data_IF_362921165965
#
_entry.id   IF_362921165965
#
_cell.length_a   1.000
_cell.length_b   1.000
_cell.length_c   1.000
_cell.angle_alpha   90.00
_cell.angle_beta   90.00
_cell.angle_gamma   90.00
#
_symmetry.space_group_name_H-M   'P 1'
#
loop_
_entity.id
_entity.type
_entity.pdbx_description
1 polymer ?
#
# COMPACT_ATOMS: atom_id res chain seq x y z
N UNK A 1 24.02 -13.02 2.26
CA UNK A 1 24.09 -13.50 0.43
C UNK A 1 23.64 -12.18 0.10
N UNK A 2 23.94 -11.43 -0.99
CA UNK A 2 23.87 -10.46 -1.35
C UNK A 2 22.64 -10.75 -2.42
N UNK A 3 21.65 -9.88 -2.16
CA UNK A 3 20.10 -9.90 -2.81
C UNK A 3 20.11 -9.11 -4.19
N UNK A 4 19.89 -9.83 -5.02
CA UNK A 4 19.67 -10.07 -6.36
C UNK A 4 18.24 -10.30 -6.96
N UNK A 5 17.34 -9.34 -7.36
CA UNK A 5 16.40 -9.18 -7.60
C UNK A 5 15.76 -8.88 -9.22
N UNK A 6 16.62 -8.87 -10.02
CA UNK A 6 16.67 -8.51 -11.48
C UNK A 6 15.55 -9.75 -11.90
N UNK A 7 15.19 -9.11 -13.11
CA UNK A 7 14.28 -10.17 -13.69
C UNK A 7 12.74 -10.66 -12.64
N UNK A 8 13.00 -10.13 -11.55
CA UNK A 8 11.59 -10.58 -10.61
C UNK A 8 10.51 -10.01 -10.60
N UNK A 9 9.17 -9.90 -10.33
CA UNK A 9 7.97 -9.50 -10.42
C UNK A 9 8.08 -9.17 -9.26
N UNK A 10 7.26 -8.22 -8.81
CA UNK A 10 7.11 -7.82 -7.89
C UNK A 10 5.25 -7.42 -7.45
N UNK A 11 4.84 -8.90 -7.17
CA UNK A 11 3.39 -9.09 -7.27
C UNK A 11 2.86 -8.60 -5.74
N UNK A 12 3.43 -9.43 -4.14
CA UNK A 12 2.48 -9.04 -3.28
C UNK A 12 4.41 -9.40 -2.36
N UNK A 13 3.99 -8.86 -0.90
CA UNK A 13 5.69 -8.85 -0.12
C UNK A 13 5.53 -10.48 0.57
N UNK A 14 4.45 -11.57 -0.06
CA UNK A 14 4.20 -12.96 0.35
C UNK A 14 5.71 -13.40 -0.75
N UNK A 15 6.13 -13.36 -1.98
CA UNK A 15 6.57 -13.91 -2.23
C UNK A 15 8.88 -13.19 -2.11
N UNK A 16 8.98 -12.50 -0.53
CA UNK A 16 9.88 -11.85 -0.81
C UNK A 16 10.75 -12.35 0.98
N UNK A 17 11.67 -12.62 0.56
CA UNK A 17 12.73 -12.99 2.06
C UNK A 17 12.55 -11.29 2.93
N UNK A 18 12.65 -11.47 4.50
CA UNK A 18 12.90 -10.25 5.16
C UNK A 18 13.95 -9.30 4.75
N UNK A 19 15.25 -10.56 4.33
CA UNK A 19 16.44 -9.98 3.67
C UNK A 19 16.17 -9.02 1.96
N UNK A 20 15.22 -9.36 1.54
CA UNK A 20 15.08 -8.69 0.41
C UNK A 20 14.69 -7.44 0.73
N UNK A 21 13.08 -7.90 1.37
CA UNK A 21 12.31 -6.58 1.69
C UNK A 21 13.36 -5.46 2.27
N UNK A 22 13.99 -5.92 3.32
CA UNK A 22 15.45 -4.37 3.95
C UNK A 22 16.05 -3.96 2.92
N UNK A 23 16.19 -5.11 1.93
CA UNK A 23 17.04 -4.08 0.39
C UNK A 23 16.69 -3.87 0.17
N UNK A 24 15.24 -3.53 -0.48
CA UNK A 24 14.21 -2.89 -0.76
C UNK A 24 13.92 -1.38 -0.35
N UNK A 25 13.89 -1.52 1.11
CA UNK A 25 14.32 -0.13 2.16
C UNK A 25 14.78 0.15 1.68
N UNK A 26 15.93 -0.09 2.27
CA UNK A 26 17.48 0.62 2.29
C UNK A 26 17.58 1.35 0.51
N UNK A 27 17.52 0.97 -0.03
CA UNK A 27 17.57 0.93 -1.60
C UNK A 27 16.73 2.54 -2.02
N UNK A 28 15.54 2.32 -1.27
CA UNK A 28 14.80 3.50 -1.52
C UNK A 28 15.56 4.58 -0.53
N UNK A 29 15.89 4.30 0.19
CA UNK A 29 16.47 5.56 1.35
C UNK A 29 17.07 5.97 0.74
N UNK A 30 18.06 5.54 -0.06
CA UNK A 30 19.29 5.42 -1.04
C UNK A 30 19.41 6.42 -1.66
N UNK A 31 18.22 6.10 -2.74
CA UNK A 31 17.62 6.91 -3.82
C UNK A 31 16.87 8.51 -3.47
N UNK A 32 16.13 8.25 -2.29
CA UNK A 32 15.58 9.45 -1.40
C UNK A 32 16.76 10.17 -1.87
N UNK A 33 17.38 9.53 -0.64
CA UNK A 33 18.53 10.99 -0.36
C UNK A 33 19.40 11.20 -1.27
N UNK A 34 19.75 10.26 -2.35
CA UNK A 34 20.76 10.79 -3.83
C UNK A 34 19.53 11.88 -4.58
N UNK A 35 18.45 11.93 -4.41
CA UNK A 35 17.82 12.87 -5.54
C UNK A 35 17.42 14.06 -4.40
N UNK A 36 17.59 14.16 -3.31
CA UNK A 36 17.32 15.22 -2.31
C UNK A 36 19.01 15.98 -2.23
N UNK A 37 19.97 15.20 -2.44
CA UNK A 37 21.16 16.06 -3.21
C UNK A 37 21.47 16.55 -4.72
N UNK A 38 20.67 16.20 -5.18
CA UNK A 38 20.50 16.55 -6.81
C UNK A 38 21.52 15.74 -7.63
N UNK A 39 21.58 14.53 -7.25
CA UNK A 39 22.80 13.73 -7.60
C UNK A 39 21.96 12.73 -8.75
N UNK A 40 21.75 12.39 -10.04
CA UNK A 40 21.11 11.64 -11.14
C UNK A 40 21.85 10.61 -11.62
N UNK A 41 21.73 9.25 -11.15
CA UNK A 41 22.57 8.20 -12.10
C UNK A 41 21.48 7.33 -12.58
N UNK A 42 20.87 7.92 -13.57
CA UNK A 42 19.79 7.26 -14.64
C UNK A 42 20.15 5.80 -14.54
N UNK A 43 19.61 4.56 -13.76
CA UNK A 43 20.33 2.93 -14.06
C UNK A 43 19.21 2.61 -15.15
N UNK A 44 17.49 2.97 -15.53
CA UNK A 44 17.18 2.42 -16.85
C UNK A 44 17.61 3.47 -18.12
N UNK A 45 18.22 3.95 -18.16
CA UNK A 45 18.06 4.68 -19.54
C UNK A 45 17.96 3.64 -20.81
N UNK A 46 17.15 3.75 -21.64
CA UNK A 46 16.63 3.27 -22.83
C UNK A 46 15.77 1.78 -22.72
N UNK A 47 15.22 1.95 -21.26
CA UNK A 47 13.85 1.08 -20.97
C UNK A 47 12.59 1.52 -21.22
N UNK A 48 11.54 0.62 -20.84
CA UNK A 48 10.30 1.33 -21.51
C UNK A 48 9.10 0.64 -20.77
N UNK A 49 8.67 1.28 -19.65
CA UNK A 49 7.46 0.85 -18.90
C UNK A 49 6.33 1.10 -19.21
N UNK A 50 5.09 -0.07 -18.86
CA UNK A 50 3.38 0.26 -19.56
C UNK A 50 3.05 0.30 -18.06
N UNK A 51 2.02 1.22 -18.22
CA UNK A 51 1.40 1.24 -17.11
C UNK A 51 -0.69 0.78 -16.85
N UNK A 52 -0.88 -0.42 -16.39
CA UNK A 52 -2.12 -0.55 -16.98
C UNK A 52 -2.73 -0.16 -15.97
N UNK A 53 -3.70 0.46 -16.33
CA UNK A 53 -4.93 1.20 -15.26
C UNK A 53 -6.46 0.65 -15.60
N UNK A 54 -6.70 -0.45 -14.23
CA UNK A 54 -8.23 -0.81 -14.38
C UNK A 54 -8.90 0.10 -13.69
N UNK A 55 -8.27 0.44 -12.53
CA UNK A 55 -9.27 1.49 -11.67
C UNK A 55 -8.12 2.91 -11.48
N UNK A 56 -8.87 3.80 -11.71
CA UNK A 56 -8.03 5.20 -11.86
C UNK A 56 -6.94 5.33 -10.14
N UNK A 57 -6.04 6.15 -10.61
CA UNK A 57 -5.00 6.53 -8.97
C UNK A 57 -3.88 7.89 -9.74
N UNK A 58 -4.68 8.88 -9.12
CA UNK A 58 -3.29 10.22 -9.00
C UNK A 58 -2.27 9.40 -8.86
N UNK A 59 -1.91 9.01 -7.28
CA UNK A 59 -0.45 8.93 -6.40
C UNK A 59 -0.06 7.92 -7.11
N UNK A 60 -0.71 6.68 -7.36
CA UNK A 60 0.11 5.21 -8.12
C UNK A 60 0.49 5.52 -9.47
N UNK A 61 -0.42 6.13 -10.52
CA UNK A 61 0.46 6.78 -11.43
C UNK A 61 1.27 7.80 -11.40
N UNK A 62 1.29 9.13 -11.24
CA UNK A 62 2.82 9.91 -10.47
C UNK A 62 3.92 9.17 -10.28
N UNK A 63 3.71 8.63 -8.97
CA UNK A 63 5.10 7.74 -8.86
C UNK A 63 5.62 7.17 -9.75
N UNK A 64 5.10 6.18 -10.15
CA UNK A 64 5.36 5.24 -11.67
C UNK A 64 6.04 5.89 -12.65
N UNK A 65 5.56 7.24 -12.68
CA UNK A 65 5.65 7.94 -13.71
C UNK A 65 6.95 8.95 -13.48
N UNK A 66 6.70 9.48 -12.39
CA UNK A 66 8.33 10.20 -11.63
C UNK A 66 9.46 9.04 -11.34
N UNK A 67 9.41 8.21 -10.55
CA UNK A 67 10.04 7.33 -10.45
C UNK A 67 11.19 6.90 -11.95
N UNK A 68 10.16 6.59 -12.41
CA UNK A 68 10.88 5.94 -14.34
C UNK A 68 11.72 6.29 -15.20
N UNK A 69 10.84 7.83 -14.73
CA UNK A 69 11.75 9.38 -15.88
C UNK A 69 12.63 9.46 -15.17
N UNK A 70 12.66 9.82 -13.66
CA UNK A 70 14.11 9.96 -13.07
C UNK A 70 15.38 9.23 -13.17
N UNK A 71 15.07 7.89 -13.18
CA UNK A 71 15.43 6.74 -13.62
C UNK A 71 16.12 6.80 -15.50
N UNK A 72 15.60 7.71 -16.02
CA UNK A 72 16.01 7.70 -17.29
C UNK A 72 15.38 6.68 -18.51
N UNK A 73 13.94 5.67 -17.75
CA UNK A 73 13.00 5.39 -18.76
C UNK A 73 12.22 5.67 -19.57
N UNK A 74 11.60 5.30 -20.13
CA UNK A 74 9.81 5.79 -20.71
C UNK A 74 8.89 5.33 -20.31
N UNK A 75 8.30 5.79 -19.90
CA UNK A 75 6.36 5.60 -19.54
C UNK A 75 5.37 5.24 -20.87
N UNK A 76 4.44 4.60 -20.50
CA UNK A 76 3.28 4.43 -21.68
C UNK A 76 1.99 4.19 -20.26
N UNK A 77 1.15 4.96 -20.74
CA UNK A 77 0.19 4.57 -19.92
C UNK A 77 -1.00 4.31 -20.62
N UNK A 78 -1.45 3.16 -20.42
CA UNK A 78 -2.96 2.47 -20.93
C UNK A 78 -3.86 2.35 -19.71
N UNK A 79 -4.88 2.82 -19.93
CA UNK A 79 -6.29 2.70 -19.13
C UNK A 79 -7.46 2.15 -19.93
N UNK A 80 -8.35 1.83 -18.94
CA UNK A 80 -9.22 0.72 -19.42
C UNK A 80 -9.93 1.10 -20.29
N UNK A 81 -9.79 2.52 -20.98
CA UNK A 81 -10.75 3.19 -22.39
C UNK A 81 -9.53 2.84 -23.26
N UNK A 82 -8.53 2.73 -22.73
CA UNK A 82 -7.22 3.06 -24.27
C UNK A 82 -6.94 1.96 -24.34
N UNK A 83 -7.33 0.75 -23.94
CA UNK A 83 -7.11 -1.04 -24.03
C UNK A 83 -7.85 -1.88 -24.47
N UNK A 84 -7.44 -2.50 -24.90
CA UNK A 84 -8.29 -3.49 -25.74
C UNK A 84 -8.39 -4.74 -24.64
N UNK A 85 -7.09 -4.92 -23.81
CA UNK A 85 -6.93 -6.13 -22.86
C UNK A 85 -8.38 -6.45 -22.42
N UNK A 86 -8.90 -7.69 -21.90
CA UNK A 86 -10.30 -8.40 -20.97
C UNK A 86 -11.54 -7.74 -22.14
N UNK A 87 -11.22 -7.00 -23.48
CA UNK A 87 -12.35 -6.75 -23.82
C UNK A 87 -12.28 -7.58 -25.34
N UNK A 88 -11.47 -7.54 -26.81
CA UNK A 88 -11.49 -7.96 -27.88
C UNK A 88 -10.21 -9.07 -27.46
N UNK A 89 -9.20 -9.19 -26.60
CA UNK A 89 -8.15 -9.93 -26.82
C UNK A 89 -7.93 -10.39 -25.26
N UNK A 90 -7.50 -11.98 -25.12
CA UNK A 90 -7.07 -12.23 -23.79
C UNK A 90 -6.43 -11.69 -23.06
N UNK A 91 -6.29 -11.84 -22.05
CA UNK A 91 -5.37 -11.29 -20.99
C UNK A 91 -3.45 -11.66 -20.93
N UNK A 92 -3.60 -13.38 -21.08
CA UNK A 92 -2.33 -13.75 -21.86
C UNK A 92 -2.27 -13.30 -22.97
N UNK A 93 -2.85 -13.08 -23.93
CA UNK A 93 -2.21 -12.34 -25.91
C UNK A 93 -2.06 -11.25 -24.96
N UNK A 94 -2.15 -10.53 -24.34
CA UNK A 94 -2.13 -8.74 -24.67
C UNK A 94 -0.78 -9.09 -23.51
N UNK A 95 -0.20 -9.51 -22.19
CA UNK A 95 0.37 -10.18 -21.45
C UNK A 95 1.67 -10.29 -22.73
N UNK A 96 1.56 -11.45 -23.55
CA UNK A 96 2.74 -11.48 -24.69
C UNK A 96 3.83 -10.73 -25.60
N UNK A 97 2.45 -9.35 -25.89
CA UNK A 97 2.78 -8.28 -26.64
C UNK A 97 2.91 -7.42 -26.12
N UNK A 98 2.51 -7.22 -24.92
CA UNK A 98 3.08 -6.23 -24.17
C UNK A 98 4.76 -6.52 -23.67
N UNK A 99 5.07 -7.62 -23.14
CA UNK A 99 6.24 -8.09 -22.90
C UNK A 99 7.45 -8.52 -24.47
N UNK A 100 6.67 -8.05 -25.04
CA UNK A 100 7.99 -8.16 -26.29
C UNK A 100 7.54 -6.49 -26.78
N UNK A 101 7.37 -5.29 -26.38
CA UNK A 101 7.68 -4.27 -26.57
C UNK A 101 7.71 -3.33 -25.09
N UNK A 102 7.78 -3.55 -24.38
CA UNK A 102 8.21 -2.99 -22.74
C UNK A 102 9.04 -4.17 -22.59
N UNK A 103 10.08 -3.51 -21.36
CA UNK A 103 10.94 -3.92 -20.13
C UNK A 103 10.63 -4.41 -19.15
N UNK A 104 8.85 -4.01 -18.80
CA UNK A 104 8.32 -4.00 -17.53
C UNK A 104 7.04 -3.56 -17.31
N UNK A 105 5.77 -3.93 -17.13
CA UNK A 105 4.66 -3.41 -16.64
C UNK A 105 4.20 -3.58 -15.38
N UNK A 106 3.69 -2.31 -14.96
CA UNK A 106 2.40 -1.65 -13.86
C UNK A 106 1.75 -2.38 -14.31
N UNK A 107 0.45 -3.17 -13.07
CA UNK A 107 -0.74 -3.19 -13.10
C UNK A 107 -1.46 -2.69 -11.66
N UNK A 108 -2.81 -2.01 -11.84
CA UNK A 108 -3.67 -1.22 -11.03
C UNK A 108 -4.96 -1.71 -11.77
N UNK A 109 -5.61 -2.71 -10.87
CA UNK A 109 -6.67 -3.45 -10.99
C UNK A 109 -7.34 -3.74 -9.85
N UNK A 110 -8.47 -4.74 -10.23
CA UNK A 110 -9.34 -5.59 -9.52
C UNK A 110 -8.90 -6.75 -8.92
N UNK A 111 -8.18 -7.62 -9.66
CA UNK A 111 -8.37 -8.59 -9.62
C UNK A 111 -6.64 -9.13 -9.36
N UNK A 112 -6.11 -10.39 -8.31
CA UNK A 112 -4.84 -10.50 -8.13
C UNK A 112 -4.51 -11.59 -9.30
N UNK A 113 -5.66 -12.18 -9.52
CA UNK A 113 -5.24 -13.24 -10.99
C UNK A 113 -4.50 -12.80 -11.79
N UNK A 114 -5.30 -11.50 -12.31
CA UNK A 114 -4.95 -10.67 -13.43
C UNK A 114 -3.56 -10.61 -13.59
N UNK A 115 -2.51 -9.80 -12.59
CA UNK A 115 -1.86 -9.36 -12.35
C UNK A 115 -0.58 -10.95 -11.91
N UNK A 116 -1.09 -11.59 -11.54
CA UNK A 116 -0.19 -13.17 -11.70
C UNK A 116 -0.02 -13.27 -13.25
N UNK A 117 -1.13 -13.68 -13.60
CA UNK A 117 -1.51 -14.07 -15.23
C UNK A 117 -0.19 -13.16 -15.88
N UNK A 118 -0.37 -11.63 -15.88
CA UNK A 118 0.37 -11.04 -16.79
C UNK A 118 2.00 -11.37 -16.67
N UNK A 119 2.57 -11.43 -14.92
CA UNK A 119 3.41 -11.76 -14.74
C UNK A 119 4.10 -13.35 -15.61
N UNK A 120 2.94 -14.09 -15.47
CA UNK A 120 3.28 -15.48 -15.98
C UNK A 120 3.77 -15.68 -17.57
N UNK A 121 2.69 -14.61 -18.17
CA UNK A 121 2.59 -14.46 -19.66
C UNK A 121 3.58 -13.61 -19.81
N UNK A 122 3.64 -12.24 -19.89
CA UNK A 122 4.74 -11.62 -20.35
C UNK A 122 6.06 -11.39 -20.52
N UNK A 123 7.32 -12.24 -19.90
CA UNK A 123 8.54 -12.72 -19.62
C UNK A 123 9.23 -11.58 -19.59
N UNK A 124 8.27 -10.43 -18.72
CA UNK A 124 9.38 -9.36 -18.29
C UNK A 124 8.54 -9.35 -16.80
N UNK A 125 9.19 -8.15 -15.68
CA UNK A 125 9.12 -8.26 -14.43
C UNK A 125 7.45 -7.40 -14.08
N UNK A 126 6.82 -7.60 -13.77
CA UNK A 126 5.18 -6.81 -13.46
C UNK A 126 5.33 -6.42 -12.08
N UNK A 127 4.75 -5.49 -11.56
CA UNK A 127 4.61 -4.73 -10.27
C UNK A 127 3.73 -4.29 -10.22
N UNK A 128 3.01 -4.66 -9.41
CA UNK A 128 1.63 -4.70 -8.71
C UNK A 128 1.28 -3.34 -7.95
N UNK A 129 0.57 -2.27 -8.56
CA UNK A 129 0.72 -1.27 -7.80
C UNK A 129 -0.67 -0.86 -6.97
N UNK A 130 -2.15 -1.94 -7.48
CA UNK A 130 -2.92 -2.59 -6.37
C UNK A 130 -3.82 -3.32 -6.84
N UNK A 131 -4.29 -4.27 -6.43
CA UNK A 131 -5.75 -5.23 -6.44
C UNK A 131 -6.62 -5.37 -5.09
N UNK A 132 -7.55 -5.91 -5.63
CA UNK A 132 -8.21 -6.05 -4.18
C UNK A 132 -7.87 -7.10 -2.68
N UNK A 133 -6.67 -7.49 -3.43
CA UNK A 133 -6.14 -8.10 -2.35
C UNK A 133 -4.95 -7.45 -1.82
N UNK A 134 -3.94 -6.84 -2.24
CA UNK A 134 -2.89 -6.56 -1.67
C UNK A 134 -2.46 -4.91 -2.14
N UNK A 135 -1.76 -4.87 -1.80
CA UNK A 135 -0.95 -3.57 -1.74
C UNK A 135 0.38 -2.98 -1.45
N UNK A 136 1.05 -4.20 -2.02
CA UNK A 136 2.54 -4.27 -1.74
C UNK A 136 3.20 -2.80 -1.69
N UNK A 137 3.61 -2.10 -2.62
CA UNK A 137 4.17 -0.34 -2.81
C UNK A 137 4.23 0.02 -2.14
N UNK A 138 3.10 0.26 -1.36
CA UNK A 138 2.51 1.43 -0.04
C UNK A 138 3.31 0.53 1.35
N UNK A 139 2.99 -0.79 1.76
CA UNK A 139 3.80 -1.21 2.59
C UNK A 139 5.10 -0.65 2.62
N UNK A 140 5.46 -0.77 1.68
CA UNK A 140 7.20 -0.26 1.58
C UNK A 140 7.32 1.13 1.75
N UNK A 141 6.48 1.84 1.16
CA UNK A 141 6.38 3.35 1.38
C UNK A 141 6.35 3.58 3.36
N UNK A 142 5.11 2.72 3.30
CA UNK A 142 4.70 3.19 4.77
C UNK A 142 6.04 2.69 6.10
N UNK A 143 6.70 1.40 5.75
CA UNK A 143 7.89 1.00 6.65
C UNK A 143 9.25 1.98 6.48
N UNK A 144 9.16 2.52 4.85
CA UNK A 144 10.02 4.05 5.01
C UNK A 144 9.82 5.20 5.51
N UNK A 145 8.42 5.84 6.14
CA UNK A 145 8.29 6.86 6.64
C UNK A 145 8.30 6.18 8.06
N UNK A 146 8.04 5.00 8.48
CA UNK A 146 8.01 4.73 9.99
C UNK A 146 9.52 4.92 10.29
N UNK A 147 10.30 4.59 9.48
CA UNK A 147 11.69 4.27 9.50
C UNK A 147 12.57 6.04 9.95
N UNK A 148 11.61 6.94 9.32
CA UNK A 148 12.05 8.25 8.91
C UNK A 148 11.61 8.87 10.16
N UNK A 149 10.38 8.64 10.76
CA UNK A 149 9.94 9.31 12.00
C UNK A 149 10.01 8.36 13.69
N UNK A 150 10.03 6.94 13.66
CA UNK A 150 10.57 6.42 14.54
C UNK A 150 11.79 5.87 15.10
N UNK A 151 12.24 5.97 15.95
CA UNK A 151 13.48 5.86 16.52
C UNK A 151 13.66 4.76 17.01
N UNK A 152 12.98 3.57 16.56
CA UNK A 152 12.96 2.47 16.93
C UNK A 152 13.05 0.99 15.25
N UNK A 153 13.60 -0.09 15.45
CA UNK A 153 13.99 -0.76 14.38
C UNK A 153 12.15 -1.52 14.44
N UNK A 154 12.27 -1.73 12.66
CA UNK A 154 10.85 -2.31 12.18
C UNK A 154 10.18 -3.47 13.44
N UNK A 155 10.78 -4.20 13.96
CA UNK A 155 10.55 -5.24 14.70
C UNK A 155 10.12 -4.92 16.48
N UNK A 156 10.12 -3.23 16.40
CA UNK A 156 9.47 -3.17 17.68
C UNK A 156 8.89 -1.89 17.68
N UNK A 157 8.28 -1.91 16.34
CA UNK A 157 7.01 -1.52 16.30
C UNK A 157 5.60 -1.69 16.07
N UNK A 158 4.70 -1.43 16.79
CA UNK A 158 3.46 -1.84 16.83
C UNK A 158 2.57 -0.71 16.19
N UNK A 159 1.75 -0.93 15.32
CA UNK A 159 0.49 -0.42 13.89
C UNK A 159 -0.46 -1.30 14.37
N UNK A 160 -1.39 -0.32 14.82
CA UNK A 160 -3.40 -0.37 14.47
C UNK A 160 -3.59 -0.17 13.90
N UNK A 161 -4.33 -1.18 12.89
CA UNK A 161 -5.23 -0.37 11.97
C UNK A 161 -6.79 -0.27 12.57
N UNK A 162 -7.45 0.48 12.83
CA UNK A 162 -9.15 0.63 13.53
C UNK A 162 -9.52 0.90 12.02
N UNK A 163 -10.60 -0.20 11.69
CA UNK A 163 -11.51 -0.09 10.49
C UNK A 163 -11.95 -1.40 10.22
N UNK A 164 -12.40 -1.45 8.79
CA UNK A 164 -12.55 -2.59 7.41
C UNK A 164 -11.42 -3.33 7.91
N UNK A 165 -11.26 -4.64 8.79
CA UNK A 165 -10.36 -5.29 8.93
C UNK A 165 -10.04 -6.41 7.61
N UNK A 166 -11.36 -6.07 6.60
CA UNK A 166 -11.12 -7.17 5.19
C UNK A 166 -10.74 -6.05 4.31
N UNK A 167 -10.03 -5.29 4.66
CA UNK A 167 -9.64 -3.82 3.29
C UNK A 167 -8.46 -4.40 2.62
N UNK A 168 -7.99 -4.38 1.39
CA UNK A 168 -6.91 -4.47 0.97
C UNK A 168 -5.63 -3.93 1.55
N UNK A 169 -5.79 -2.94 2.32
CA UNK A 169 -4.48 -2.61 3.40
C UNK A 169 -4.08 -2.67 4.26
N UNK A 170 -5.11 -3.73 5.02
CA UNK A 170 -5.10 -4.34 6.31
C UNK A 170 -4.57 -5.84 5.73
N UNK A 171 -4.62 -6.34 4.85
CA UNK A 171 -4.46 -7.61 4.45
C UNK A 171 -2.75 -7.59 4.12
N UNK A 172 -2.46 -6.12 3.11
CA UNK A 172 -1.14 -5.75 2.90
C UNK A 172 -0.60 -5.54 4.22
N UNK A 173 -0.68 -5.01 5.40
CA UNK A 173 0.12 -4.48 6.34
C UNK A 173 0.13 -6.28 7.32
N UNK A 174 -0.59 -6.76 7.48
CA UNK A 174 -0.60 -8.41 7.75
C UNK A 174 0.43 -8.98 7.20
N UNK A 175 0.63 -9.11 5.69
CA UNK A 175 1.87 -9.75 5.34
C UNK A 175 3.10 -9.14 5.65
N UNK A 176 3.23 -7.87 5.40
CA UNK A 176 4.16 -6.87 5.84
C UNK A 176 4.88 -6.41 6.87
N UNK A 177 3.89 -6.91 7.89
CA UNK A 177 4.48 -6.25 9.42
C UNK A 177 4.96 -8.39 10.05
N UNK A 178 3.92 -9.63 9.07
CA UNK A 178 4.42 -10.67 9.28
C UNK A 178 5.85 -11.02 8.84
N UNK A 179 6.28 -10.37 7.85
CA UNK A 179 7.55 -10.85 7.16
C UNK A 179 8.26 -10.11 7.77
N UNK A 180 8.54 -8.67 8.52
CA UNK A 180 9.37 -7.91 9.13
C UNK A 180 9.61 -8.17 10.65
N UNK A 181 8.55 -9.09 11.34
CA UNK A 181 8.61 -9.50 12.84
C UNK A 181 8.05 -8.12 13.13
N UNK A 182 7.35 -7.52 12.73
CA UNK A 182 6.27 -6.39 14.11
C UNK A 182 5.48 -6.88 14.24
N UNK A 183 4.90 -6.04 15.66
CA UNK A 183 3.36 -5.65 15.71
C UNK A 183 2.39 -5.27 15.07
N UNK A 184 1.46 -5.97 14.85
CA UNK A 184 0.67 -5.74 13.88
C UNK A 184 -0.94 -5.98 14.49
N UNK A 185 -2.02 -5.05 14.49
CA UNK A 185 -3.07 -5.19 15.26
C UNK A 185 -4.20 -4.51 14.08
N UNK A 186 -5.37 -5.73 13.51
CA UNK A 186 -6.09 -5.59 12.88
C UNK A 186 -7.18 -5.00 13.72
N UNK A 187 -7.72 -4.01 13.80
CA UNK A 187 -9.19 -3.65 14.63
C UNK A 187 -10.27 -3.27 14.08
N UNK A 188 -10.98 -3.81 14.54
CA UNK A 188 -12.73 -3.86 13.40
C UNK A 188 -13.22 -4.71 14.04
N UNK A 189 -14.74 -4.38 13.85
CA UNK A 189 -15.74 -5.19 14.32
C UNK A 189 -15.85 -7.04 14.43
N UNK A 190 -16.28 -7.60 14.88
CA UNK A 190 -16.27 -9.03 15.15
C UNK A 190 -16.60 -9.42 14.06
N UNK A 191 -17.84 -9.07 13.46
CA UNK A 191 -18.54 -9.66 12.24
C UNK A 191 -18.09 -9.41 11.05
N UNK A 192 -16.91 -8.41 11.34
CA UNK A 192 -15.97 -8.22 9.90
C UNK A 192 -14.65 -8.90 9.28
N UNK A 193 -14.20 -9.24 11.12
CA UNK A 193 -12.84 -9.76 11.32
C UNK A 193 -13.80 -11.79 11.12
N UNK A 194 -15.12 -12.38 10.91
CA UNK A 194 -15.46 -13.42 10.94
C UNK A 194 -14.96 -13.34 9.01
N UNK A 195 -15.68 -13.05 8.82
CA UNK A 195 -15.39 -12.78 7.31
C UNK A 195 -13.78 -12.46 6.28
N UNK A 196 -13.28 -12.25 7.40
CA UNK A 196 -11.52 -12.34 6.63
C UNK A 196 -11.06 -13.40 5.79
N UNK A 197 -10.21 -13.40 5.07
CA UNK A 197 -9.90 -14.96 4.44
C UNK A 197 -9.25 -15.62 5.34
N UNK A 198 -9.07 -16.56 5.80
CA UNK A 198 -8.71 -17.44 6.85
C UNK A 198 -7.44 -18.37 6.27
N UNK A 199 -7.30 -18.44 4.80
CA UNK A 199 -6.13 -18.75 4.44
C UNK A 199 -5.19 -18.00 4.26
N UNK A 200 -5.31 -16.85 3.96
CA UNK A 200 -4.36 -15.55 4.30
C UNK A 200 -3.73 -15.44 5.81
N UNK A 201 -5.03 -15.11 6.53
CA UNK A 201 -4.80 -15.51 7.87
C UNK A 201 -3.85 -16.42 8.88
N UNK A 202 -4.18 -17.79 8.36
CA UNK A 202 -3.14 -18.60 8.96
C UNK A 202 -1.66 -18.64 8.47
N UNK A 203 -1.30 -18.42 6.79
CA UNK A 203 -0.21 -18.20 6.21
C UNK A 203 0.46 -17.15 7.17
N UNK A 204 0.10 -15.63 7.53
CA UNK A 204 0.43 -14.42 7.97
C UNK A 204 0.76 -15.04 9.36
N UNK A 205 0.04 -15.79 9.94
CA UNK A 205 0.42 -15.87 11.64
C UNK A 205 1.50 -16.70 11.69
N UNK A 206 1.66 -17.90 10.54
CA UNK A 206 2.99 -18.68 10.31
C UNK A 206 4.34 -17.69 9.91
N UNK A 207 3.69 -17.15 9.35
CA UNK A 207 5.21 -16.47 9.17
C UNK A 207 5.37 -15.57 9.73
N UNK A 208 4.57 -14.90 10.62
CA UNK A 208 4.78 -13.81 11.94
C UNK A 208 5.24 -14.49 13.00
N UNK A 209 5.15 -15.56 12.92
CA UNK A 209 5.89 -16.94 14.24
C UNK A 209 7.25 -17.02 13.90
N UNK A 210 7.72 -17.24 12.23
CA UNK A 210 8.98 -17.72 11.89
C UNK A 210 9.81 -16.17 12.26
N UNK A 211 10.05 -15.15 11.55
CA UNK A 211 10.66 -13.45 12.24
C UNK A 211 10.43 -12.93 13.14
N UNK A 212 9.59 -13.92 14.35
CA UNK A 212 9.15 -12.87 15.61
C UNK A 212 8.23 -11.82 15.58
N UNK A 213 7.34 -11.90 14.69
CA UNK A 213 6.93 -10.64 14.46
C UNK A 213 5.06 -11.47 15.62
N UNK A 214 4.36 -10.59 15.62
CA UNK A 214 2.85 -10.46 16.63
C UNK A 214 1.64 -9.90 15.53
N UNK A 215 0.66 -10.87 15.33
CA UNK A 215 -0.48 -10.32 14.39
C UNK A 215 -1.65 -10.65 15.34
N UNK A 216 -2.44 -9.75 15.77
CA UNK A 216 -3.75 -9.80 15.82
C UNK A 216 -4.68 -9.27 15.80
N UNK A 217 -5.93 -9.62 15.93
CA UNK A 217 -7.46 -9.29 14.95
C UNK A 217 -8.18 -9.33 16.21
N UNK A 218 -8.76 -8.02 16.44
CA UNK A 218 -9.59 -7.07 17.64
C UNK A 218 -10.37 -6.50 17.69
N UNK A 219 -11.78 -6.38 18.34
CA UNK A 219 -12.82 -5.29 18.44
C UNK A 219 -12.32 -4.56 20.01
N UNK A 220 -11.15 -4.72 20.56
CA UNK A 220 -10.84 -4.72 22.07
C UNK A 220 -10.12 -3.31 21.93
N UNK A 221 -10.77 -1.82 22.21
CA UNK A 221 -10.07 -0.72 22.54
C UNK A 221 -8.96 -0.73 22.58
N UNK A 222 -8.60 -1.49 24.36
CA UNK A 222 -7.14 -1.50 25.09
C UNK A 222 -5.80 -1.82 24.29
N UNK A 223 -6.07 -2.26 23.36
CA UNK A 223 -5.27 -3.03 21.97
C UNK A 223 -4.36 -1.52 21.09
N UNK A 224 -5.06 -0.63 21.63
CA UNK A 224 -4.48 0.91 21.25
C UNK A 224 -3.04 1.19 21.90
N UNK A 225 -3.26 0.46 23.15
CA UNK A 225 -2.09 0.67 24.27
C UNK A 225 -0.79 0.48 23.56
N UNK A 226 0.25 1.05 23.83
CA UNK A 226 1.74 1.34 23.06
C UNK A 226 2.18 1.12 21.61
N UNK A 227 0.75 1.59 20.94
CA UNK A 227 1.36 1.60 19.32
C UNK A 227 1.63 2.98 19.08
N UNK A 228 2.75 2.86 18.45
CA UNK A 228 3.27 3.52 17.38
C UNK A 228 3.34 4.16 16.25
N UNK A 229 1.86 3.26 15.85
CA UNK A 229 1.34 3.90 14.42
C UNK A 229 -0.05 3.52 14.74
N UNK A 230 -0.88 4.54 14.08
CA UNK A 230 -2.32 4.11 13.74
C UNK A 230 -2.22 4.41 12.55
N UNK A 231 -2.87 3.40 11.69
CA UNK A 231 -3.05 3.19 10.38
C UNK A 231 -4.72 3.43 9.63
N UNK A 232 -5.15 4.51 9.37
CA UNK A 232 -6.65 4.69 8.63
C UNK A 232 -6.56 4.38 7.15
N UNK A 233 -7.69 3.79 6.96
CA UNK A 233 -7.90 4.14 5.52
C UNK A 233 -9.59 4.39 5.22
N UNK A 234 -10.10 4.41 4.20
CA UNK A 234 -11.88 4.41 3.86
C UNK A 234 -12.58 3.61 4.37
N UNK A 235 -13.30 3.47 4.60
CA UNK A 235 -14.57 3.23 5.11
C UNK A 235 -14.82 2.05 3.97
N UNK A 236 -15.35 2.73 2.80
CA UNK A 236 -15.80 2.23 1.36
C UNK A 236 -14.72 2.67 0.26
N UNK A 237 -14.51 0.95 -0.27
CA UNK A 237 -13.37 1.10 -1.66
C UNK A 237 -13.74 1.83 -2.73
N UNK A 238 -14.03 1.88 -4.15
CA UNK A 238 -14.39 2.62 -5.32
C UNK A 238 -14.65 1.38 -5.83
N UNK A 239 -16.17 1.49 -5.96
CA UNK A 239 -16.92 0.63 -6.43
C UNK A 239 -18.11 0.18 -5.44
N UNK A 240 -17.90 0.33 -3.65
CA UNK A 240 -18.48 0.26 -3.19
C UNK A 240 -19.62 1.19 -2.72
N UNK A 241 -19.81 2.60 -3.24
CA UNK A 241 -20.33 3.69 -2.39
C UNK A 241 -21.87 3.41 -2.26
N UNK A 242 -22.28 2.30 -2.74
CA UNK A 242 -23.89 1.66 -1.96
C UNK A 242 -24.09 1.13 -0.60
N UNK A 243 -22.73 0.86 -0.79
CA UNK A 243 -22.44 0.38 1.22
C UNK A 243 -21.87 1.39 1.74
N UNK A 244 -21.52 2.40 1.31
CA UNK A 244 -21.17 3.66 2.56
C UNK A 244 -22.11 3.98 3.57
N UNK A 245 -23.73 4.14 3.85
CA UNK A 245 -24.43 4.12 4.71
C UNK A 245 -24.13 3.01 5.87
N UNK A 246 -24.16 1.58 5.60
CA UNK A 246 -23.72 0.64 5.88
C UNK A 246 -22.50 0.59 7.09
N UNK A 247 -21.45 1.10 5.81
CA UNK A 247 -20.02 0.88 6.79
C UNK A 247 -19.62 2.42 7.51
N UNK A 248 -20.67 3.41 7.22
CA UNK A 248 -20.21 4.50 8.65
C UNK A 248 -20.93 4.27 9.74
N UNK A 249 -22.00 3.35 9.63
CA UNK A 249 -22.69 3.23 10.73
C UNK A 249 -21.69 1.95 11.48
N UNK A 250 -21.61 0.97 10.96
CA UNK A 250 -20.53 0.14 11.78
C UNK A 250 -19.51 0.44 11.74
N UNK A 251 -18.63 1.35 11.39
CA UNK A 251 -17.22 1.82 11.62
C UNK A 251 -17.00 3.32 11.87
N UNK A 252 -17.68 3.86 12.73
CA UNK A 252 -18.27 5.12 13.27
C UNK A 252 -17.28 5.17 14.61
N UNK A 253 -17.54 3.69 15.14
CA UNK A 253 -17.16 3.33 16.57
C UNK A 253 -15.00 3.34 16.49
N UNK A 254 -14.72 3.17 15.32
CA UNK A 254 -13.32 3.16 15.06
C UNK A 254 -12.57 4.20 13.99
N UNK A 255 -13.35 5.59 13.82
CA UNK A 255 -12.71 6.38 13.61
C UNK A 255 -11.89 6.96 14.50
N UNK A 256 -10.53 7.50 13.40
CA UNK A 256 -9.52 7.51 14.17
C UNK A 256 -9.30 9.42 14.93
N UNK A 257 -9.78 9.59 15.94
CA UNK A 257 -9.75 11.05 16.82
C UNK A 257 -8.80 11.15 17.89
N UNK A 258 -8.77 12.44 18.11
CA UNK A 258 -7.47 12.48 19.35
C UNK A 258 -7.85 11.85 20.50
N UNK A 259 -8.78 11.20 20.96
CA UNK A 259 -8.91 10.55 21.93
C UNK A 259 -8.66 8.73 21.57
N UNK A 260 -8.47 8.62 20.38
CA UNK A 260 -7.81 7.17 19.73
C UNK A 260 -6.33 7.93 20.11
N UNK A 261 -5.70 8.81 19.54
CA UNK A 261 -4.43 8.88 19.90
C UNK A 261 -3.78 8.64 21.23
N UNK A 262 -4.76 9.63 22.16
CA UNK A 262 -4.70 9.42 23.48
C UNK A 262 -4.52 7.97 24.13
N UNK A 263 -5.40 7.26 23.38
CA UNK A 263 -5.68 5.62 24.16
C UNK A 263 -4.36 5.12 23.80
N UNK A 264 -3.49 5.17 23.00
CA UNK A 264 -1.89 4.77 22.73
C UNK A 264 -1.14 4.75 23.92
N UNK A 265 -1.17 6.26 24.60
CA UNK A 265 -0.40 6.45 26.00
C UNK A 265 1.32 6.93 25.67
N UNK A 266 1.66 6.84 24.24
CA UNK A 266 2.80 7.31 23.71
C UNK A 266 2.06 8.71 22.67
N UNK A 267 2.84 9.80 23.54
CA UNK A 267 3.00 11.04 22.87
C UNK A 267 3.68 11.50 21.25
N UNK A 268 4.67 10.38 20.85
CA UNK A 268 4.97 10.31 19.57
C UNK A 268 4.61 9.45 18.50
N UNK A 269 2.84 8.88 18.94
CA UNK A 269 2.48 8.01 18.14
C UNK A 269 2.20 9.16 16.68
N UNK A 270 2.15 8.36 15.72
CA UNK A 270 2.06 8.67 14.05
C UNK A 270 0.46 8.34 14.14
N UNK A 271 -0.10 9.04 12.87
CA UNK A 271 -1.25 8.91 12.53
C UNK A 271 -0.39 8.17 10.76
N UNK A 272 -0.96 7.71 10.34
CA UNK A 272 -0.46 7.61 8.73
C UNK A 272 -1.97 7.02 7.92
N UNK A 273 -1.68 6.80 6.75
CA UNK A 273 -3.28 6.53 5.98
C UNK A 273 -2.63 7.19 4.13
N UNK A 274 -2.88 5.82 3.38
CA UNK A 274 -2.50 4.94 1.70
C UNK A 274 -3.11 6.77 0.78
N UNK A 275 -4.04 7.68 1.63
CA UNK A 275 -5.01 8.61 0.83
C UNK A 275 -5.08 8.16 -0.17
N UNK A 276 -6.80 8.66 -0.82
CA UNK A 276 -7.68 9.60 -0.09
C UNK A 276 -8.33 9.31 1.23
N UNK A 277 -7.83 10.30 1.94
CA UNK A 277 -8.79 10.40 3.04
C UNK A 277 -9.99 11.47 3.52
N UNK A 278 -11.20 10.95 4.01
CA UNK A 278 -12.05 11.75 4.43
C UNK A 278 -11.92 12.14 5.82
N UNK A 279 -11.45 13.57 5.70
CA UNK A 279 -10.97 13.92 7.35
C UNK A 279 -11.82 15.05 7.54
N UNK A 280 -12.64 15.96 6.27
CA UNK A 280 -13.55 17.27 6.29
C UNK A 280 -14.71 17.13 5.51
N UNK A 281 -15.50 17.98 5.14
CA UNK A 281 -16.34 17.58 4.23
C UNK A 281 -16.13 18.44 3.08
N UNK A 282 -14.82 18.74 2.19
CA UNK A 282 -14.70 19.49 1.53
C UNK A 282 -14.90 18.88 0.03
N UNK A 283 -14.58 17.40 0.15
CA UNK A 283 -14.90 16.55 -0.83
C UNK A 283 -16.44 16.81 -1.61
N UNK A 284 -16.85 16.71 -2.98
CA UNK A 284 -17.75 16.59 -3.47
C UNK A 284 -18.50 15.40 -2.81
N UNK A 285 -18.21 14.47 -2.76
CA UNK A 285 -18.50 12.83 -2.00
C UNK A 285 -18.74 13.07 -0.17
N UNK A 286 -18.04 13.69 0.27
CA UNK A 286 -18.11 13.79 1.92
C UNK A 286 -19.47 14.49 1.91
N UNK A 287 -19.41 15.75 1.40
CA UNK A 287 -20.74 16.90 1.11
C UNK A 287 -22.49 16.24 0.84
N UNK A 288 -22.10 15.29 -0.49
CA UNK A 288 -23.05 14.58 -0.58
C UNK A 288 -23.61 14.03 0.43
N UNK A 289 -22.76 13.03 1.13
CA UNK A 289 -23.50 12.49 2.10
C UNK A 289 -23.56 13.06 3.44
N UNK A 290 -22.43 13.95 4.52
CA UNK A 290 -23.42 14.62 4.87
C UNK A 290 -24.72 15.24 4.63
N UNK A 291 -25.09 16.04 3.75
CA UNK A 291 -26.40 15.99 3.35
C UNK A 291 -27.79 15.10 3.04
N UNK A 292 -27.17 13.66 3.07
CA UNK A 292 -28.08 12.77 3.66
C UNK A 292 -27.86 12.29 4.78
N UNK A 293 -26.81 13.14 5.99
CA UNK A 293 -26.80 12.77 7.56
C UNK A 293 -26.21 11.34 7.36
N UNK A 294 -25.01 11.20 6.88
CA UNK A 294 -24.01 10.40 6.87
C UNK A 294 -22.68 10.82 7.06
N UNK A 295 -21.73 10.68 8.17
CA UNK A 295 -20.47 10.67 8.19
C UNK A 295 -19.56 9.99 7.82
N UNK A 296 -19.09 10.23 7.13
CA UNK A 296 -18.54 9.36 6.14
C UNK A 296 -16.56 9.30 6.63
N UNK A 297 -16.56 10.32 7.47
CA UNK A 297 -14.95 10.54 7.72
C UNK A 297 -14.31 9.40 8.62
N UNK A 298 -13.34 8.95 8.36
CA UNK A 298 -12.58 7.84 8.62
C UNK A 298 -11.63 8.74 10.01
N UNK A 299 -11.12 9.61 9.66
CA UNK A 299 -10.71 10.44 10.78
C UNK A 299 -11.01 11.87 11.06
N UNK A 300 -10.65 12.70 12.03
CA UNK A 300 -10.97 13.85 12.35
C UNK A 300 -10.35 15.00 11.50
N UNK A 301 -10.58 16.23 11.56
CA UNK A 301 -9.90 17.16 10.32
C UNK A 301 -8.41 17.62 11.45
N UNK A 302 -8.62 17.14 12.85
CA UNK A 302 -7.69 17.84 14.22
C UNK A 302 -6.36 16.66 14.50
N UNK A 303 -6.99 15.64 14.01
CA UNK A 303 -5.93 14.55 14.08
C UNK A 303 -5.13 14.55 12.22
N UNK A 304 -6.01 14.64 11.58
CA UNK A 304 -5.10 14.61 9.81
C UNK A 304 -4.18 15.82 10.05
N UNK A 305 -4.29 16.48 10.23
CA UNK A 305 -3.82 18.08 10.49
C UNK A 305 -2.85 18.10 11.57
N UNK A 306 -2.54 17.32 12.56
CA UNK A 306 -2.05 17.35 13.98
C UNK A 306 -0.31 16.92 13.28
N UNK A 307 0.46 17.43 14.30
CA UNK A 307 1.70 16.97 14.59
C UNK A 307 2.04 15.38 14.36
N UNK A 308 0.92 14.77 14.34
CA UNK A 308 1.05 13.16 14.71
C UNK A 308 0.92 12.77 13.31
N UNK A 309 0.31 13.53 12.47
CA UNK A 309 -0.05 12.71 10.93
C UNK A 309 1.35 13.26 9.60
N UNK A 310 1.81 12.07 9.11
CA UNK A 310 2.90 12.12 8.54
C UNK A 310 2.00 11.54 6.82
N UNK A 311 1.06 11.66 6.69
CA UNK A 311 0.59 11.40 5.54
C UNK A 311 1.46 11.64 4.32
N UNK A 312 1.50 13.24 4.28
CA UNK A 312 2.31 13.39 3.07
C UNK A 312 3.56 12.96 2.94
N UNK A 313 4.80 13.09 4.30
CA UNK A 313 5.65 11.93 3.96
C UNK A 313 5.44 10.64 3.68
N UNK A 314 4.60 9.95 3.35
CA UNK A 314 3.98 8.69 3.51
C UNK A 314 3.90 8.70 1.81
N UNK A 315 3.00 9.74 1.15
CA UNK A 315 2.70 9.76 0.26
C UNK A 315 3.94 10.11 -1.08
N UNK A 316 4.79 10.87 -0.15
CA UNK A 316 6.18 10.87 -1.21
C UNK A 316 7.00 9.88 -1.17
N UNK A 317 7.07 9.03 -0.14
CA UNK A 317 7.60 7.68 -0.02
C UNK A 317 7.28 6.11 -1.28
N UNK A 318 6.03 6.60 -1.24
CA UNK A 318 5.36 5.84 -2.48
C UNK A 318 6.18 6.05 -3.67
N UNK A 319 6.58 7.25 -4.34
CA UNK A 319 7.41 7.45 -5.20
C UNK A 319 9.04 6.42 -5.24
N UNK A 320 9.66 6.93 -3.59
CA UNK A 320 11.04 6.38 -3.64
C UNK A 320 11.02 4.76 -3.55
N UNK A 321 9.82 4.10 -2.76
CA UNK A 321 9.80 3.18 -2.52
C UNK A 321 9.56 2.25 -4.12
N UNK A 322 8.65 2.64 -4.89
CA UNK A 322 8.32 2.75 -6.27
C UNK A 322 9.71 2.48 -6.96
N UNK A 323 10.35 3.84 -6.88
CA UNK A 323 11.61 3.37 -7.83
C UNK A 323 12.74 2.08 -7.08
N UNK A 324 12.61 2.22 -6.03
CA UNK A 324 13.41 1.16 -5.34
C UNK A 324 13.05 -0.31 -6.13
N UNK A 325 11.90 -0.49 -6.27
CA UNK A 325 11.49 -2.07 -6.95
C UNK A 325 11.58 -1.97 -8.55
N UNK A 326 11.62 -0.71 -9.21
CA UNK A 326 12.02 -0.52 -10.39
C UNK A 326 13.52 -0.93 -10.95
N UNK A 327 14.45 -0.36 -9.87
CA UNK A 327 15.86 -0.14 -9.97
C UNK A 327 16.20 -1.32 -9.47
N UNK A 328 15.81 -2.03 -8.68
CA UNK A 328 16.11 -3.48 -8.10
C UNK A 328 16.07 -4.14 -8.87
N UNK A 329 14.84 -4.51 -9.68
CA UNK A 329 14.27 -5.07 -10.83
C UNK A 329 14.68 -5.37 -12.04
N UNK A 330 14.94 -4.16 -13.05
CA UNK A 330 15.11 -3.65 -14.11
C UNK A 330 16.38 -2.93 -14.36
N UNK A 331 16.70 -1.89 -13.47
CA UNK A 331 17.87 -1.12 -13.48
C UNK A 331 18.93 -1.80 -14.01
N UNK A 332 20.42 -0.64 -14.26
CA UNK A 332 21.97 -1.71 -14.98
C UNK A 332 22.68 -1.97 -13.32
#
# INVERSE_FOLDING_TARGET
>A
MAVNLKGRSFLTLEDFTPAEIRYLLDLGHDLKAKRRAGICEPTMKGKHIVLLFEKTSTRTRCSFEVAATQEGAHVTYLDANSSQMGKKESLEDSAKVLGRFFDGIEYRGYDQKAVEDLAKFSGVPVWTGLTDADHPTQILADMMTIEEHCHKPLNKIKVVFPGDVRNNMCYAWMIGAAKMGMHFVAMGPEELAKEMDQDLIRRVFATARENGGLIEITDNRNDLKGADVIYGDIWASMGEEDLIPKRAALLSPYRVTEETLAATGNPDVLYMHCLPSFHDFETKLAKEWQEKGVDIREVTDEVFRSKHSVVFDEAENRMHSIKAVLVATIGK
#
